data_IF_133263115546
#
_entry.id   IF_133263115546
#
_cell.length_a   1.000
_cell.length_b   1.000
_cell.length_c   1.000
_cell.angle_alpha   90.00
_cell.angle_beta   90.00
_cell.angle_gamma   90.00
#
_symmetry.space_group_name_H-M   'P 1'
#
loop_
_entity.id
_entity.type
_entity.pdbx_description
1 polymer ?
#
# COMPACT_ATOMS: atom_id res chain seq x y z
N UNK A 1 -14.84 1.37 -30.38
CA UNK A 1 -14.16 2.18 -29.71
C UNK A 1 -14.68 1.52 -28.36
N UNK A 2 -13.78 0.53 -28.21
CA UNK A 2 -13.68 0.37 -26.62
C UNK A 2 -13.59 1.37 -25.57
N UNK A 3 -14.69 1.43 -24.78
CA UNK A 3 -14.53 2.86 -24.00
C UNK A 3 -13.90 2.54 -22.27
N UNK A 4 -12.69 2.98 -22.67
CA UNK A 4 -11.78 2.07 -21.29
C UNK A 4 -12.46 2.66 -20.02
N UNK A 5 -12.69 2.03 -18.47
CA UNK A 5 -13.87 1.66 -17.54
C UNK A 5 -13.34 3.15 -17.02
N UNK A 6 -14.51 4.02 -16.39
CA UNK A 6 -14.00 5.17 -15.18
C UNK A 6 -13.15 4.67 -13.94
N UNK A 7 -12.84 5.29 -13.68
CA UNK A 7 -12.04 5.33 -12.15
C UNK A 7 -13.05 4.97 -11.11
N UNK A 8 -14.15 5.65 -10.87
CA UNK A 8 -15.23 5.00 -10.52
C UNK A 8 -15.41 3.49 -10.55
N UNK A 9 -15.64 2.89 -11.65
CA UNK A 9 -16.20 1.50 -12.18
C UNK A 9 -14.83 0.48 -12.08
N UNK A 10 -13.73 0.50 -11.76
CA UNK A 10 -12.43 -0.15 -11.15
C UNK A 10 -12.86 -0.19 -10.14
N UNK A 11 -12.80 0.85 -9.50
CA UNK A 11 -13.04 0.57 -7.96
C UNK A 11 -14.60 -0.13 -7.40
N UNK A 12 -15.71 -0.34 -8.49
CA UNK A 12 -16.43 -0.93 -7.70
C UNK A 12 -16.26 -2.42 -7.81
N UNK A 13 -15.68 -2.78 -9.24
CA UNK A 13 -15.45 -4.11 -9.52
C UNK A 13 -14.39 -5.15 -8.55
N UNK A 14 -13.57 -4.35 -8.39
CA UNK A 14 -12.64 -4.60 -6.86
C UNK A 14 -13.08 -4.59 -5.74
N UNK A 15 -13.95 -4.18 -5.46
CA UNK A 15 -14.68 -4.00 -4.19
C UNK A 15 -15.99 -4.99 -4.27
N UNK A 16 -16.09 -5.57 -5.69
CA UNK A 16 -17.45 -6.74 -5.47
C UNK A 16 -16.45 -8.16 -5.79
N UNK A 17 -15.52 -8.09 -6.49
CA UNK A 17 -14.85 -8.92 -6.74
C UNK A 17 -13.53 -9.91 -5.41
N UNK A 18 -13.33 -8.62 -4.42
CA UNK A 18 -13.04 -8.81 -3.27
C UNK A 18 -13.39 -9.74 -2.55
N UNK A 19 -13.16 -10.94 -2.50
CA UNK A 19 -13.25 -12.26 -1.33
C UNK A 19 -13.26 -11.46 0.09
N UNK A 20 -13.61 -11.13 1.21
CA UNK A 20 -13.31 -10.62 2.28
C UNK A 20 -11.94 -11.52 2.71
N UNK A 21 -10.88 -10.99 2.60
CA UNK A 21 -9.59 -11.92 3.66
C UNK A 21 -9.51 -10.94 4.23
N UNK A 22 -10.55 -10.32 5.67
CA UNK A 22 -10.77 -9.99 6.36
C UNK A 22 -9.75 -10.93 7.31
N UNK A 23 -8.75 -11.08 7.96
CA UNK A 23 -7.81 -11.65 8.26
C UNK A 23 -7.22 -10.76 9.32
N UNK A 24 -7.16 -10.08 9.85
CA UNK A 24 -6.79 -8.35 10.73
C UNK A 24 -6.54 -9.00 12.51
N UNK A 25 -5.93 -10.14 12.27
CA UNK A 25 -5.64 -11.14 13.47
C UNK A 25 -3.90 -10.67 14.29
N UNK A 26 -4.52 -9.27 15.03
CA UNK A 26 -3.11 -10.09 16.50
C UNK A 26 -2.39 -9.25 16.65
N UNK A 27 -2.16 -8.43 17.36
CA UNK A 27 -0.86 -8.01 17.67
C UNK A 27 -0.75 -7.93 19.30
N UNK A 28 -0.23 -8.69 19.94
CA UNK A 28 -0.22 -8.44 21.45
C UNK A 28 2.02 -8.73 21.35
N UNK A 29 2.65 -7.07 21.72
CA UNK A 29 4.28 -6.93 22.02
C UNK A 29 3.79 -6.33 22.75
N UNK A 30 4.32 -6.12 23.78
CA UNK A 30 5.07 -4.61 24.49
C UNK A 30 5.88 -4.28 24.49
N UNK A 31 6.00 -2.84 24.30
CA UNK A 31 7.27 -2.12 23.77
C UNK A 31 7.11 -1.09 25.47
N UNK A 32 8.02 -0.93 26.43
CA UNK A 32 8.56 -0.31 27.60
C UNK A 32 8.32 1.61 26.80
N UNK A 33 7.91 2.14 27.89
CA UNK A 33 7.49 3.63 27.86
C UNK A 33 8.96 3.94 27.92
N UNK A 34 9.21 4.94 26.93
CA UNK A 34 10.18 5.71 27.39
C UNK A 34 9.72 7.51 27.13
N UNK A 35 9.61 7.82 28.19
CA UNK A 35 8.78 9.26 28.25
C UNK A 35 9.94 10.36 27.86
N UNK A 36 9.49 10.99 26.41
CA UNK A 36 10.38 12.39 26.38
C UNK A 36 9.00 12.97 26.09
N UNK A 37 8.49 14.41 26.74
CA UNK A 37 7.72 14.89 26.55
C UNK A 37 7.97 15.96 25.40
N UNK A 38 7.11 16.09 24.23
CA UNK A 38 6.81 17.10 23.19
C UNK A 38 6.99 18.15 23.69
N UNK A 39 7.61 19.26 23.42
CA UNK A 39 7.90 20.63 23.06
C UNK A 39 6.76 21.05 22.59
N UNK A 40 6.19 22.21 22.84
CA UNK A 40 5.24 23.14 22.58
C UNK A 40 5.73 24.11 21.80
N UNK A 41 6.32 24.16 20.45
CA UNK A 41 6.22 25.36 19.73
C UNK A 41 7.12 25.11 18.57
N UNK A 42 6.54 24.74 17.78
CA UNK A 42 7.35 24.67 16.23
C UNK A 42 6.72 24.84 15.09
N UNK A 43 6.21 26.18 14.71
CA UNK A 43 5.90 26.13 13.23
C UNK A 43 6.49 26.23 12.23
N UNK A 44 5.89 24.79 11.09
CA UNK A 44 6.15 24.30 10.16
C UNK A 44 7.47 25.58 8.87
N UNK A 45 8.62 25.31 9.24
CA UNK A 45 9.37 26.41 8.18
C UNK A 45 9.00 26.06 6.68
N UNK A 46 8.23 27.06 6.55
CA UNK A 46 8.24 27.40 4.84
C UNK A 46 9.64 27.20 4.19
N UNK A 47 9.85 25.93 3.67
CA UNK A 47 10.71 25.48 2.38
C UNK A 47 10.17 26.57 1.12
N UNK A 48 11.48 27.18 1.25
CA UNK A 48 11.04 27.74 -0.49
C UNK A 48 10.56 26.62 -1.52
N UNK A 49 10.16 26.62 -2.54
CA UNK A 49 9.86 25.59 -3.54
C UNK A 49 10.93 25.32 -4.55
N UNK A 50 11.94 24.68 -4.36
CA UNK A 50 13.06 24.52 -5.04
C UNK A 50 12.40 24.20 -6.67
N UNK A 51 12.58 25.02 -7.90
CA UNK A 51 12.31 24.41 -8.94
C UNK A 51 12.11 22.92 -9.24
N UNK A 52 11.05 22.56 -9.83
CA UNK A 52 10.92 21.40 -10.05
C UNK A 52 12.15 20.95 -11.08
N UNK A 53 12.78 19.64 -11.05
CA UNK A 53 14.03 19.32 -11.76
C UNK A 53 12.91 18.50 -12.53
N UNK A 54 13.58 17.95 -13.89
CA UNK A 54 12.51 17.20 -14.98
C UNK A 54 11.94 16.64 -14.11
N UNK A 55 11.10 15.86 -13.99
CA UNK A 55 10.20 14.67 -13.67
C UNK A 55 11.28 13.10 -14.31
N UNK A 56 12.21 12.62 -13.56
CA UNK A 56 12.43 11.62 -14.30
C UNK A 56 11.35 10.94 -14.31
N UNK A 57 11.34 10.35 -15.80
CA UNK A 57 10.16 9.36 -15.65
C UNK A 57 10.52 7.26 -15.75
N UNK A 58 10.06 7.28 -14.89
CA UNK A 58 10.38 5.27 -14.21
C UNK A 58 9.94 4.53 -15.34
N UNK A 59 10.33 3.85 -15.91
CA UNK A 59 9.13 3.14 -17.18
C UNK A 59 8.62 1.87 -15.73
N UNK A 60 7.32 1.19 -16.52
CA UNK A 60 7.24 -0.33 -15.62
C UNK A 60 8.16 -1.42 -15.21
N UNK A 61 9.11 -1.29 -16.34
CA UNK A 61 10.29 -2.24 -16.39
C UNK A 61 11.17 -1.63 -15.00
N UNK A 62 11.51 -0.77 -15.00
CA UNK A 62 12.24 -0.19 -13.42
C UNK A 62 11.90 -0.46 -12.59
N UNK A 63 10.57 0.15 -12.56
CA UNK A 63 9.59 -0.40 -10.94
C UNK A 63 9.65 -1.73 -10.26
N UNK A 64 9.95 -2.34 -11.83
CA UNK A 64 9.58 -4.31 -11.43
C UNK A 64 10.72 -4.85 -11.27
N UNK A 65 12.12 -4.01 -12.15
CA UNK A 65 13.33 -4.22 -11.84
C UNK A 65 13.78 -3.88 -10.51
N UNK A 66 13.64 -2.54 -9.94
CA UNK A 66 13.82 -2.40 -8.29
C UNK A 66 12.88 -2.89 -7.51
N UNK A 67 11.63 -3.39 -7.47
CA UNK A 67 11.44 -4.04 -6.27
C UNK A 67 11.98 -5.52 -6.52
N UNK A 68 12.25 -6.67 -7.45
CA UNK A 68 13.01 -7.79 -7.28
C UNK A 68 14.14 -7.36 -6.60
N UNK A 69 14.91 -5.85 -6.66
CA UNK A 69 16.38 -5.68 -6.10
C UNK A 69 15.81 -5.74 -4.36
N UNK A 70 14.74 -4.76 -4.40
CA UNK A 70 14.44 -4.57 -2.36
C UNK A 70 14.13 -6.14 -1.68
N UNK A 71 13.37 -6.88 -2.63
CA UNK A 71 12.55 -8.21 -2.08
C UNK A 71 13.38 -8.98 -2.03
N UNK A 72 14.11 -9.30 -3.20
CA UNK A 72 15.45 -10.92 -3.20
C UNK A 72 16.42 -10.77 -3.09
N UNK A 73 17.09 -9.22 -3.68
CA UNK A 73 18.44 -8.81 -4.16
C UNK A 73 18.55 -9.64 -5.76
N UNK A 74 17.44 -10.22 -6.02
CA UNK A 74 17.61 -10.68 -7.76
C UNK A 74 17.34 -12.32 -7.16
N UNK A 75 17.37 -12.44 -6.21
CA UNK A 75 17.93 -14.40 -5.68
C UNK A 75 16.22 -14.62 -5.97
N UNK A 76 16.23 -15.82 -6.74
CA UNK A 76 14.74 -16.76 -7.26
C UNK A 76 14.30 -17.29 -6.48
N UNK A 77 15.30 -17.94 -5.90
CA UNK A 77 14.94 -19.09 -3.93
C UNK A 77 15.20 -18.10 -3.05
N UNK A 78 15.09 -16.84 -2.92
CA UNK A 78 14.60 -15.69 -1.97
C UNK A 78 13.42 -16.89 -1.12
N UNK A 79 12.91 -16.79 -0.06
CA UNK A 79 12.00 -17.12 1.12
C UNK A 79 12.00 -16.16 2.67
N UNK A 80 10.89 -16.12 2.81
CA UNK A 80 11.03 -15.28 4.36
C UNK A 80 9.95 -15.93 5.11
N UNK A 81 9.60 -16.13 6.08
CA UNK A 81 8.57 -16.52 7.02
C UNK A 81 8.08 -15.29 7.49
N UNK A 82 6.65 -15.03 7.09
CA UNK A 82 6.14 -13.70 7.74
C UNK A 82 5.22 -14.08 8.81
N UNK A 83 5.39 -14.03 10.07
CA UNK A 83 5.40 -14.75 11.54
C UNK A 83 3.85 -14.03 11.71
N UNK A 84 4.06 -12.97 11.48
CA UNK A 84 2.55 -12.12 11.57
C UNK A 84 1.48 -12.67 10.54
N UNK A 85 1.52 -13.42 9.65
CA UNK A 85 0.66 -13.74 8.45
C UNK A 85 0.48 -15.66 8.65
N UNK A 86 1.57 -15.92 9.45
CA UNK A 86 1.80 -17.32 9.66
C UNK A 86 1.99 -18.17 8.07
N UNK A 87 2.53 -17.43 6.98
CA UNK A 87 3.15 -18.23 6.04
C UNK A 87 4.54 -17.74 5.03
N UNK A 88 4.84 -18.18 4.33
CA UNK A 88 6.00 -18.11 3.93
C UNK A 88 5.84 -17.04 1.93
N UNK A 89 6.49 -16.07 1.85
CA UNK A 89 6.63 -15.12 0.63
C UNK A 89 8.01 -16.12 -0.06
N UNK A 90 7.72 -16.07 -1.22
CA UNK A 90 8.80 -16.86 -2.27
C UNK A 90 9.03 -16.48 -3.34
N UNK A 91 10.51 -15.84 -3.75
CA UNK A 91 11.38 -16.06 -4.96
C UNK A 91 11.45 -14.38 -5.03
N UNK A 92 11.20 -13.85 -6.25
CA UNK A 92 12.28 -12.75 -6.82
C UNK A 92 11.35 -10.83 -6.48
N UNK A 93 10.33 -11.37 -6.27
CA UNK A 93 9.33 -10.14 -5.56
C UNK A 93 8.85 -10.70 -3.94
N UNK A 94 9.22 -11.62 -3.16
CA UNK A 94 8.67 -12.13 -1.78
C UNK A 94 7.25 -12.29 -2.24
N UNK A 95 6.59 -13.05 -2.91
CA UNK A 95 5.25 -13.23 -2.91
C UNK A 95 4.73 -14.36 -1.65
N UNK A 96 3.69 -13.76 -1.26
CA UNK A 96 3.09 -14.74 -0.01
C UNK A 96 2.20 -15.60 -0.87
N UNK A 97 1.78 -16.84 -0.61
CA UNK A 97 0.92 -18.06 -1.26
C UNK A 97 -0.41 -17.23 -1.46
N UNK A 98 -0.85 -16.98 -0.25
CA UNK A 98 -1.83 -16.50 -0.47
C UNK A 98 -2.52 -15.25 -1.38
N UNK A 99 -1.60 -14.44 -1.60
CA UNK A 99 -1.71 -13.26 -2.25
C UNK A 99 -1.78 -13.78 -3.68
N UNK A 100 -0.42 -14.68 -4.04
CA UNK A 100 -0.21 -15.51 -5.25
C UNK A 100 -1.70 -16.44 -5.91
N UNK A 101 -2.42 -16.82 -4.91
CA UNK A 101 -3.73 -17.12 -5.42
C UNK A 101 -4.87 -16.74 -5.68
N UNK A 102 -4.90 -15.04 -4.65
CA UNK A 102 -5.40 -14.16 -5.55
C UNK A 102 -5.20 -13.10 -6.72
N UNK A 103 -3.85 -12.98 -6.88
CA UNK A 103 -3.90 -12.71 -8.23
C UNK A 103 -3.66 -13.82 -9.41
N UNK A 104 -3.52 -15.10 -9.38
CA UNK A 104 -3.70 -16.56 -10.03
C UNK A 104 -5.51 -16.36 -10.21
N UNK A 105 -6.70 -16.04 -9.43
CA UNK A 105 -8.16 -15.90 -9.75
C UNK A 105 -8.19 -14.92 -10.45
N UNK A 106 -7.54 -13.85 -10.12
CA UNK A 106 -7.47 -12.55 -10.86
C UNK A 106 -7.48 -11.98 -12.17
N UNK A 107 -6.61 -12.79 -12.17
CA UNK A 107 -5.55 -13.20 -14.19
C UNK A 107 -5.40 -14.49 -14.61
N UNK A 108 -6.24 -15.10 -15.25
CA UNK A 108 -6.60 -16.21 -15.63
C UNK A 108 -5.54 -16.88 -16.76
N UNK A 109 -4.93 -15.94 -17.53
CA UNK A 109 -3.75 -16.02 -18.19
C UNK A 109 -2.57 -15.79 -17.93
N UNK A 110 -2.40 -15.84 -16.27
CA UNK A 110 -1.34 -16.51 -15.34
C UNK A 110 -0.71 -17.66 -15.64
N UNK A 111 0.72 -18.21 -15.94
CA UNK A 111 0.91 -19.60 -14.88
C UNK A 111 0.39 -20.43 -14.07
N UNK A 112 -0.34 -21.14 -14.04
CA UNK A 112 -1.23 -21.96 -12.96
C UNK A 112 0.15 -22.09 -11.82
N UNK A 113 -0.32 -22.43 -10.55
CA UNK A 113 0.59 -22.17 -9.50
C UNK A 113 0.56 -23.87 -8.70
N UNK A 114 -0.36 -24.73 -9.35
CA UNK A 114 -0.81 -25.74 -9.38
C UNK A 114 -1.31 -25.90 -7.95
N UNK A 115 -1.80 -27.29 -7.16
CA UNK A 115 -3.02 -27.02 -6.45
C UNK A 115 -2.53 -27.06 -4.82
N UNK A 116 -1.48 -27.73 -5.02
CA UNK A 116 -0.74 -28.64 -3.46
C UNK A 116 0.24 -27.24 -3.15
N UNK A 117 0.46 -27.29 -1.96
CA UNK A 117 2.10 -26.42 -1.49
C UNK A 117 2.96 -27.02 -1.81
N UNK A 118 3.60 -27.66 -2.38
CA UNK A 118 4.91 -28.55 -3.22
C UNK A 118 4.56 -27.43 -4.15
N UNK A 119 3.63 -28.02 -5.34
CA UNK A 119 3.62 -27.45 -6.74
C UNK A 119 3.65 -25.72 -6.35
N UNK A 120 2.97 -25.18 -5.57
CA UNK A 120 3.02 -23.71 -5.11
C UNK A 120 4.37 -23.24 -5.08
N UNK A 121 4.98 -23.40 -3.89
CA UNK A 121 6.36 -23.16 -3.88
C UNK A 121 7.60 -23.64 -5.08
N UNK A 122 6.76 -24.65 -5.09
CA UNK A 122 8.51 -24.63 -6.69
C UNK A 122 7.97 -23.88 -8.17
N UNK A 123 6.81 -23.46 -8.30
CA UNK A 123 6.11 -22.32 -9.49
C UNK A 123 6.63 -21.11 -8.71
N UNK A 124 6.77 -20.57 -7.52
CA UNK A 124 7.15 -19.97 -6.92
C UNK A 124 8.55 -19.27 -6.77
N UNK A 125 9.27 -19.91 -6.88
CA UNK A 125 10.74 -20.33 -7.19
C UNK A 125 11.23 -20.15 -8.34
N UNK A 126 10.40 -20.69 -9.57
CA UNK A 126 10.19 -20.48 -11.36
C UNK A 126 10.43 -19.16 -11.56
N UNK A 127 11.85 -18.26 -11.88
CA UNK A 127 11.92 -16.77 -12.03
C UNK A 127 10.57 -16.06 -13.08
N UNK A 128 10.45 -16.86 -13.79
CA UNK A 128 9.43 -16.41 -15.11
C UNK A 128 8.40 -15.89 -14.33
N UNK A 129 7.38 -17.27 -13.88
CA UNK A 129 6.48 -17.15 -13.48
C UNK A 129 6.45 -15.94 -12.20
N UNK A 130 7.74 -16.45 -11.06
CA UNK A 130 7.42 -14.94 -9.78
C UNK A 130 7.37 -13.78 -10.43
N UNK A 131 8.11 -13.56 -11.38
CA UNK A 131 8.19 -12.19 -11.82
C UNK A 131 7.20 -11.51 -12.50
N UNK A 132 6.01 -12.47 -13.19
CA UNK A 132 4.67 -12.36 -13.92
C UNK A 132 3.55 -12.28 -12.79
N UNK A 133 3.82 -12.50 -11.36
CA UNK A 133 3.17 -12.65 -10.33
C UNK A 133 3.55 -11.26 -9.44
N UNK A 134 4.88 -11.03 -9.49
CA UNK A 134 5.43 -9.35 -9.52
C UNK A 134 4.80 -8.53 -9.61
N UNK A 135 4.68 -8.59 -11.18
CA UNK A 135 4.34 -7.85 -12.68
C UNK A 135 2.63 -7.14 -11.77
N UNK A 136 1.71 -8.52 -12.22
CA UNK A 136 0.15 -8.45 -11.69
C UNK A 136 0.24 -7.74 -10.35
N UNK A 137 0.82 -8.13 -9.42
CA UNK A 137 1.02 -7.11 -7.98
C UNK A 137 1.16 -6.09 -8.09
N UNK A 138 2.42 -5.89 -8.51
CA UNK A 138 2.89 -4.14 -8.39
C UNK A 138 1.48 -3.39 -9.68
N UNK A 139 1.30 -3.71 -11.22
CA UNK A 139 0.53 -2.88 -11.40
C UNK A 139 -1.12 -3.23 -11.00
N UNK A 140 -1.74 -4.06 -10.02
CA UNK A 140 -2.72 -3.26 -9.19
C UNK A 140 -2.20 -2.12 -8.47
N UNK A 141 -1.51 -2.03 -7.93
CA UNK A 141 -0.79 -0.99 -7.15
C UNK A 141 -1.57 0.49 -7.50
N UNK A 142 -0.49 0.10 -8.58
CA UNK A 142 -0.25 1.29 -9.55
C UNK A 142 -1.13 1.72 -10.53
N UNK A 143 -2.19 0.97 -10.80
CA UNK A 143 -3.29 1.28 -11.46
C UNK A 143 -4.31 1.85 -10.12
N UNK A 144 -3.93 1.57 -9.30
CA UNK A 144 -4.92 2.45 -7.91
C UNK A 144 -4.76 3.86 -7.48
N UNK A 145 -3.21 4.07 -7.39
CA UNK A 145 -2.13 4.73 -7.11
C UNK A 145 -2.05 5.96 -8.02
N UNK A 146 -1.75 5.63 -9.37
CA UNK A 146 -1.31 5.87 -10.33
C UNK A 146 0.42 6.75 -9.88
N UNK A 147 0.95 6.12 -8.64
CA UNK A 147 2.27 6.84 -8.45
C UNK A 147 3.30 5.57 -8.19
N UNK A 148 4.56 5.66 -8.88
CA UNK A 148 5.33 4.33 -8.40
C UNK A 148 5.48 4.45 -6.95
N UNK A 149 6.06 5.64 -6.21
CA UNK A 149 6.00 5.00 -4.45
C UNK A 149 4.59 4.77 -3.73
N UNK A 150 3.47 5.37 -3.80
CA UNK A 150 2.42 4.68 -3.38
C UNK A 150 2.16 3.31 -3.94
N UNK A 151 2.35 2.96 -5.51
CA UNK A 151 2.58 1.47 -5.61
C UNK A 151 3.02 0.57 -4.58
N UNK A 152 4.17 1.01 -4.35
CA UNK A 152 5.47 -0.08 -3.71
C UNK A 152 4.96 -0.25 -2.36
N UNK A 153 4.21 1.30 -1.54
CA UNK A 153 3.50 1.30 -0.43
C UNK A 153 2.77 0.30 -0.58
N UNK A 154 1.68 0.27 -1.28
CA UNK A 154 0.82 -0.97 -1.37
C UNK A 154 1.37 -2.36 -1.40
N UNK A 155 2.29 -2.62 -2.14
CA UNK A 155 3.02 -3.90 -2.49
C UNK A 155 3.20 -4.48 -0.81
N UNK A 156 4.40 -3.42 -0.18
CA UNK A 156 4.09 -3.93 0.96
C UNK A 156 3.52 -3.87 2.03
N UNK A 157 2.63 -3.18 2.02
CA UNK A 157 1.93 -2.94 3.36
C UNK A 157 0.54 -3.68 3.09
N UNK A 158 0.03 -3.96 2.00
CA UNK A 158 -1.34 -4.32 1.85
C UNK A 158 -2.04 -3.38 0.38
N UNK A 159 -3.17 -3.70 -0.34
CA UNK A 159 -3.41 -2.61 -1.62
C UNK A 159 -4.22 -1.71 -1.04
N UNK A 160 -4.70 -1.21 0.22
CA UNK A 160 -5.46 -0.18 1.34
C UNK A 160 -4.77 0.51 1.89
N UNK A 161 -3.32 0.35 2.31
CA UNK A 161 -2.99 1.05 3.41
C UNK A 161 -2.52 2.16 3.24
N UNK A 162 -2.08 2.39 2.08
CA UNK A 162 -1.83 4.03 1.52
C UNK A 162 -2.94 4.64 1.73
N UNK A 163 -3.97 4.09 1.35
CA UNK A 163 -5.50 5.62 1.00
C UNK A 163 -6.08 5.10 2.46
N UNK A 164 -6.16 4.30 3.22
CA UNK A 164 -6.30 4.33 5.00
C UNK A 164 -5.55 5.01 5.60
N UNK A 165 -4.10 5.21 5.44
CA UNK A 165 -3.30 6.14 5.99
C UNK A 165 -3.89 7.62 5.87
N UNK A 166 -3.92 7.93 4.70
CA UNK A 166 -4.52 8.99 4.05
C UNK A 166 -5.85 9.50 5.14
N UNK A 167 -6.98 8.35 5.25
CA UNK A 167 -8.23 8.72 5.39
C UNK A 167 -8.01 8.51 7.23
N UNK A 168 -7.16 7.70 7.79
CA UNK A 168 -6.89 8.09 9.12
C UNK A 168 -6.13 9.80 9.67
N UNK A 169 -5.63 10.51 8.82
CA UNK A 169 -5.22 11.83 8.76
C UNK A 169 -6.58 12.49 8.61
N UNK A 170 -7.14 12.08 7.77
CA UNK A 170 -8.61 13.00 7.48
C UNK A 170 -9.32 13.04 9.06
N UNK A 171 -9.58 11.87 9.28
CA UNK A 171 -9.98 11.92 10.59
C UNK A 171 -9.41 12.79 11.89
N UNK A 172 -8.34 12.78 11.72
CA UNK A 172 -7.55 13.39 12.92
C UNK A 172 -7.67 14.75 12.29
N UNK A 173 -8.04 15.34 11.70
CA UNK A 173 -8.20 16.79 11.26
C UNK A 173 -9.87 17.23 11.51
N UNK A 174 -10.47 16.32 11.35
CA UNK A 174 -12.09 17.13 11.72
C UNK A 174 -12.52 16.50 12.74
N UNK A 175 -11.82 15.74 13.66
CA UNK A 175 -12.03 15.63 15.08
C UNK A 175 -10.69 16.28 16.00
N UNK A 176 -9.74 17.03 15.40
CA UNK A 176 -8.90 17.71 15.92
C UNK A 176 -8.09 16.91 16.69
N UNK A 177 -7.81 15.65 16.53
CA UNK A 177 -7.18 14.77 17.18
C UNK A 177 -6.20 14.72 16.29
N UNK A 178 -4.74 14.22 16.93
CA UNK A 178 -3.11 13.08 16.59
C UNK A 178 -3.39 12.04 16.30
N UNK A 179 -3.18 11.70 15.05
CA UNK A 179 -3.43 10.12 14.26
C UNK A 179 -2.10 9.68 14.14
N UNK A 180 -1.64 8.96 14.19
CA UNK A 180 -0.35 8.63 13.72
C UNK A 180 -0.99 7.30 12.31
N UNK A 181 -1.21 8.23 11.09
CA UNK A 181 -1.47 7.09 9.47
C UNK A 181 -0.85 6.22 9.15
N UNK A 182 -0.93 4.82 10.40
CA UNK A 182 -0.14 3.83 10.01
C UNK A 182 -0.78 3.00 8.72
N UNK A 183 -1.90 3.72 8.10
CA UNK A 183 -2.77 2.56 7.54
C UNK A 183 -3.83 1.72 8.15
N UNK A 184 -3.38 0.50 9.49
CA UNK A 184 -3.88 -0.10 9.93
C UNK A 184 -4.80 0.19 10.82
N UNK A 185 -6.00 0.32 10.61
CA UNK A 185 -7.40 0.62 11.46
C UNK A 185 -7.19 -0.56 12.89
N UNK A 186 -7.60 -1.59 13.07
CA UNK A 186 -7.15 -2.27 13.80
C UNK A 186 -5.89 -2.56 14.94
N UNK A 187 -4.63 -2.01 14.58
CA UNK A 187 -3.72 -1.68 15.23
C UNK A 187 -3.78 -0.43 15.70
N UNK A 188 -4.54 0.62 15.27
CA UNK A 188 -4.55 2.07 15.41
C UNK A 188 -5.81 2.06 16.43
N UNK A 189 -6.06 1.87 17.48
CA UNK A 189 -6.95 2.20 18.31
C UNK A 189 -7.76 3.46 18.45
N UNK A 190 -7.24 4.58 18.64
CA UNK A 190 -7.51 6.13 17.91
C UNK A 190 -7.90 6.08 16.91
N UNK A 191 -7.24 6.06 15.60
CA UNK A 191 -8.14 5.92 14.01
C UNK A 191 -9.21 5.39 14.22
N UNK A 192 -9.46 3.76 15.03
CA UNK A 192 -10.75 3.36 14.68
C UNK A 192 -11.91 4.05 15.87
N UNK A 193 -11.71 4.49 17.03
CA UNK A 193 -12.71 5.23 17.56
C UNK A 193 -13.08 6.43 16.99
N UNK A 194 -12.23 7.47 16.39
CA UNK A 194 -12.54 8.05 15.46
C UNK A 194 -13.57 7.69 14.37
N UNK A 195 -13.26 6.82 13.30
CA UNK A 195 -13.83 5.93 12.62
C UNK A 195 -15.35 5.64 13.07
N UNK A 196 -15.77 5.19 14.35
CA UNK A 196 -16.74 4.86 14.76
C UNK A 196 -17.59 5.80 15.28
N UNK A 197 -16.54 7.14 15.75
CA UNK A 197 -17.38 8.70 15.64
C UNK A 197 -18.07 9.12 14.03
N UNK A 198 -17.07 9.26 13.18
CA UNK A 198 -17.40 9.54 12.28
C UNK A 198 -18.57 8.97 11.01
N UNK A 199 -18.66 7.46 11.04
CA UNK A 199 -19.48 6.90 10.76
C UNK A 199 -21.68 6.78 12.07
N UNK A 200 -20.90 7.36 13.09
CA UNK A 200 -22.41 7.37 13.82
C UNK A 200 -22.74 8.83 13.95
N UNK A 201 -21.88 10.07 13.10
CA UNK A 201 -22.29 10.76 13.03
C UNK A 201 -22.52 11.60 12.05
N UNK A 202 -22.53 10.49 10.69
CA UNK A 202 -23.21 10.46 9.57
C UNK A 202 -23.97 9.35 8.83
N UNK A 203 -24.66 8.90 10.11
CA UNK A 203 -25.57 7.74 10.05
C UNK A 203 -25.01 6.38 9.35
N UNK A 204 -24.00 6.58 9.23
CA UNK A 204 -23.45 4.85 8.33
C UNK A 204 -23.12 3.96 9.67
N UNK A 205 -23.08 2.71 9.47
CA UNK A 205 -23.24 1.29 10.15
C UNK A 205 -21.27 1.51 10.56
N UNK A 206 -21.86 0.85 12.48
CA UNK A 206 -20.84 1.72 13.18
C UNK A 206 -19.72 0.39 13.27
N UNK A 207 -19.22 0.00 12.45
CA UNK A 207 -18.36 -1.06 12.29
C UNK A 207 -17.04 -1.02 12.67
N UNK A 208 -16.45 0.58 12.61
CA UNK A 208 -14.97 0.70 12.30
C UNK A 208 -14.33 0.10 11.66
N UNK A 209 -15.19 -0.30 10.46
CA UNK A 209 -14.08 -0.39 8.73
C UNK A 209 -14.56 0.62 7.99
N UNK A 210 -13.52 1.04 7.03
CA UNK A 210 -13.06 1.78 6.33
C UNK A 210 -13.60 1.14 4.95
N UNK A 211 -15.02 1.16 4.83
CA UNK A 211 -15.83 0.67 3.69
C UNK A 211 -16.19 1.80 2.74
N UNK A 212 -16.64 1.18 1.31
CA UNK A 212 -16.56 2.36 0.89
C UNK A 212 -17.58 3.76 0.42
N UNK A 213 -18.80 3.30 1.77
CA UNK A 213 -19.62 4.38 2.07
C UNK A 213 -19.24 5.40 3.06
N UNK A 214 -18.01 4.70 3.95
CA UNK A 214 -17.83 5.84 4.78
C UNK A 214 -16.32 6.05 4.42
N UNK A 215 -15.87 5.60 3.46
CA UNK A 215 -14.72 6.48 2.55
C UNK A 215 -15.67 7.49 2.03
N UNK A 216 -16.12 7.61 1.08
CA UNK A 216 -17.14 8.34 -0.27
C UNK A 216 -17.94 9.56 0.79
N UNK A 217 -18.31 9.10 2.22
CA UNK A 217 -18.80 10.33 2.97
C UNK A 217 -17.77 11.06 3.63
N UNK A 218 -16.64 10.31 3.57
CA UNK A 218 -15.52 11.05 4.59
C UNK A 218 -14.65 11.97 3.70
N UNK A 219 -14.80 11.50 2.35
CA UNK A 219 -13.90 12.67 1.11
C UNK A 219 -15.38 14.05 0.65
N UNK A 220 -16.34 13.70 1.12
CA UNK A 220 -16.84 14.70 0.86
C UNK A 220 -17.03 15.63 2.33
N UNK A 221 -17.35 15.16 3.34
CA UNK A 221 -17.11 15.98 4.66
C UNK A 221 -15.81 16.60 4.70
N UNK A 222 -14.60 16.24 4.28
CA UNK A 222 -13.39 16.57 4.77
C UNK A 222 -12.88 17.61 3.54
N UNK A 223 -13.67 17.65 2.19
CA UNK A 223 -13.83 18.31 1.27
C UNK A 223 -14.44 20.01 1.40
N UNK A 224 -15.35 19.42 2.29
CA UNK A 224 -16.17 20.73 2.46
C UNK A 224 -16.15 21.41 3.87
N UNK A 225 -15.02 20.68 4.92
CA UNK A 225 -14.14 21.24 5.76
C UNK A 225 -13.21 21.95 5.31
N UNK A 226 -12.58 21.87 4.45
CA UNK A 226 -10.76 22.00 4.25
C UNK A 226 -10.86 22.27 2.81
N UNK A 227 -12.10 23.71 2.09
CA UNK A 227 -11.91 23.52 0.81
C UNK A 227 -10.82 24.28 0.23
N UNK A 228 -10.01 24.45 0.84
CA UNK A 228 -8.80 25.10 0.43
C UNK A 228 -7.21 23.81 0.14
N UNK A 229 -7.45 23.04 1.03
CA UNK A 229 -6.60 22.16 1.10
C UNK A 229 -6.78 21.19 -0.22
N UNK A 230 -5.80 20.93 -0.53
CA UNK A 230 -5.84 19.25 -1.74
C UNK A 230 -6.06 18.21 -0.94
N UNK A 231 -7.37 17.66 -1.45
CA UNK A 231 -7.30 16.14 -1.11
C UNK A 231 -6.61 15.13 -1.87
N UNK A 232 -5.25 15.25 -1.52
CA UNK A 232 -5.09 14.05 -2.17
C UNK A 232 -5.29 12.49 -1.36
N UNK A 233 -5.32 11.53 -2.67
CA UNK A 233 -6.07 10.36 -2.09
C UNK A 233 -5.37 9.27 -1.35
N UNK A 234 -3.98 9.45 -1.41
CA UNK A 234 -3.35 8.33 -0.48
C UNK A 234 -2.19 8.90 0.10
N UNK A 235 -1.35 8.77 1.26
CA UNK A 235 -0.27 8.91 1.71
C UNK A 235 0.67 7.57 1.98
N UNK A 236 1.93 7.51 1.59
CA UNK A 236 2.63 6.65 2.64
C UNK A 236 2.66 6.15 3.71
N UNK A 237 2.31 5.59 4.31
CA UNK A 237 1.59 4.96 5.59
C UNK A 237 3.15 5.46 6.96
N UNK A 238 2.69 5.94 7.46
CA UNK A 238 3.74 6.13 8.79
C UNK A 238 3.90 4.98 9.58
N UNK A 239 4.11 3.82 9.13
CA UNK A 239 4.40 2.92 10.37
C UNK A 239 5.88 2.46 10.33
N UNK A 240 6.20 1.39 11.03
CA UNK A 240 7.93 1.60 11.15
C UNK A 240 8.44 0.88 9.55
N UNK A 241 8.22 0.26 9.18
CA UNK A 241 8.64 -0.67 7.92
C UNK A 241 8.65 -0.16 6.13
N UNK A 242 7.15 0.44 5.78
CA UNK A 242 7.05 0.79 4.71
C UNK A 242 7.79 2.38 4.23
N UNK A 243 7.62 3.49 5.36
CA UNK A 243 8.70 4.16 4.76
C UNK A 243 10.19 3.72 4.03
N UNK A 244 11.00 3.21 5.32
CA UNK A 244 11.93 2.49 4.80
C UNK A 244 12.22 1.92 3.52
N UNK A 245 10.95 0.95 3.35
CA UNK A 245 10.45 0.12 2.24
C UNK A 245 10.79 1.29 0.76
N UNK A 246 9.98 1.80 1.05
CA UNK A 246 9.51 3.23 -0.05
C UNK A 246 10.96 3.82 -0.62
N UNK A 247 12.14 3.89 0.36
CA UNK A 247 13.35 4.37 1.00
C UNK A 247 14.13 3.59 -0.36
N UNK A 248 13.74 2.79 0.20
CA UNK A 248 15.11 1.36 -0.76
C UNK A 248 14.70 1.28 -1.94
N UNK A 249 13.63 1.41 -2.38
CA UNK A 249 12.70 1.37 -3.61
C UNK A 249 13.09 2.76 -4.18
N UNK A 250 13.50 3.82 -3.47
CA UNK A 250 14.01 4.97 -4.41
C UNK A 250 15.58 5.00 -5.20
N UNK A 251 16.15 4.42 -3.79
CA UNK A 251 17.60 4.11 -4.33
C UNK A 251 17.08 3.38 -5.31
N UNK A 252 17.15 2.06 -5.46
CA UNK A 252 17.46 1.05 -6.05
C UNK A 252 16.65 1.80 -7.95
N UNK A 253 15.36 2.48 -7.78
CA UNK A 253 15.38 2.99 -8.94
C UNK A 253 15.92 3.84 -9.60
N UNK A 254 16.75 5.06 -8.90
CA UNK A 254 17.79 6.08 -9.02
C UNK A 254 18.76 4.92 -9.63
N UNK A 255 19.44 3.69 -9.03
CA UNK A 255 20.23 3.09 -9.65
C UNK A 255 20.32 2.58 -11.08
N UNK A 256 18.86 1.88 -10.97
CA UNK A 256 18.85 1.27 -12.60
C UNK A 256 18.77 2.16 -13.56
N UNK A 257 18.34 3.47 -13.50
CA UNK A 257 18.00 4.43 -14.62
C UNK A 257 19.49 5.41 -14.83
N UNK A 258 20.29 5.52 -14.02
CA UNK A 258 21.79 5.64 -13.81
C UNK A 258 22.72 4.31 -15.18
N UNK A 259 22.34 3.01 -14.58
CA UNK A 259 22.92 2.06 -15.55
C UNK A 259 22.52 2.43 -16.78
N UNK A 260 20.76 2.65 -16.93
CA UNK A 260 20.50 2.33 -18.15
C UNK A 260 21.20 3.14 -19.00
N UNK A 261 21.21 4.96 -18.42
CA UNK A 261 21.60 5.69 -19.09
C UNK A 261 23.28 5.80 -19.26
N UNK A 262 23.96 4.88 -18.98
CA UNK A 262 24.93 4.58 -19.17
C UNK A 262 25.95 3.90 -20.35
N UNK A 263 24.57 2.95 -20.17
CA UNK A 263 24.94 1.69 -21.58
C UNK A 263 23.91 2.08 -22.84
N UNK A 264 23.43 3.09 -22.75
CA UNK A 264 22.47 3.33 -24.08
C UNK A 264 23.48 4.47 -25.08
#
# INVERSE_FOLDING_TARGET
>A
MEVQPTRRELLKEFMLGGVLTAIGVGSLIAYAEASAKPSANAQPKHQNPIAPTPRQTYTRKDCIDAIIQIESGGNPLATRWEEHLGEYSYGLGEILGSTAREIEQKYPQLPRLGKTKLELESNLFNPKINRAYTEAHYDDQYDLYQDPFLAVAGYNAGHFMPRNARTMQQLGMLFKQHVLPNGNFSKNRRARTLLKKFQRENHLDVDGIMGPQSYETLQVAWTRRFPTSQNIFAIIPENGTTPHHVEKFRAALTQIVQNREHYA
#
